data_IF_359925193036
#
_entry.id   IF_359925193036
#
_cell.length_a   1.000
_cell.length_b   1.000
_cell.length_c   1.000
_cell.angle_alpha   90.00
_cell.angle_beta   90.00
_cell.angle_gamma   90.00
#
_symmetry.space_group_name_H-M   'P 1'
#
loop_
_entity.id
_entity.type
_entity.pdbx_description
1 polymer ?
#
# COMPACT_ATOMS: atom_id res chain seq x y z
N UNK A 1 -11.29 -1.56 10.37
CA UNK A 1 -10.89 -2.22 9.08
C UNK A 1 -12.15 -3.54 8.54
N UNK A 2 -12.66 -4.26 9.85
CA UNK A 2 -13.51 -5.29 9.09
C UNK A 2 -14.87 -5.14 8.22
N UNK A 3 -15.16 -4.01 8.17
CA UNK A 3 -15.69 -3.56 6.92
C UNK A 3 -15.24 -3.49 5.04
N UNK A 4 -14.13 -2.87 5.52
CA UNK A 4 -13.09 -3.06 4.56
C UNK A 4 -12.60 -4.29 4.13
N UNK A 5 -12.26 -5.08 4.94
CA UNK A 5 -12.53 -6.53 4.28
C UNK A 5 -13.45 -7.49 4.06
N UNK A 6 -14.45 -7.32 4.48
CA UNK A 6 -16.12 -7.36 3.95
C UNK A 6 -16.41 -6.82 2.86
N UNK A 7 -15.64 -5.73 2.20
CA UNK A 7 -16.00 -4.98 1.08
C UNK A 7 -15.10 -5.97 0.16
N UNK A 8 -14.28 -5.65 0.07
CA UNK A 8 -13.06 -6.92 -0.38
C UNK A 8 -13.86 -7.65 -1.13
N UNK A 9 -14.43 -8.82 0.03
CA UNK A 9 -14.94 -10.30 -0.24
C UNK A 9 -16.09 -10.02 -1.20
N UNK A 10 -16.68 -9.28 -1.11
CA UNK A 10 -18.07 -9.01 -2.13
C UNK A 10 -17.48 -8.66 -3.37
N UNK A 11 -16.42 -8.02 -3.20
CA UNK A 11 -15.48 -8.11 -4.89
C UNK A 11 -15.44 -8.80 -5.44
N UNK A 12 -15.53 -10.40 -4.94
CA UNK A 12 -14.99 -11.90 -5.39
C UNK A 12 -13.81 -11.99 -5.06
N UNK A 13 -12.97 -11.39 -3.49
CA UNK A 13 -11.55 -11.48 -3.59
C UNK A 13 -11.24 -12.33 -1.99
N UNK A 14 -10.91 -13.40 -2.06
CA UNK A 14 -10.15 -13.90 -0.54
C UNK A 14 -9.69 -12.48 0.07
N UNK A 15 -9.56 -12.66 1.47
CA UNK A 15 -8.43 -11.28 1.65
C UNK A 15 -8.12 -11.94 3.09
N UNK A 16 -6.46 -12.16 2.86
CA UNK A 16 -5.30 -12.49 3.62
C UNK A 16 -4.97 -11.29 4.53
N UNK A 17 -4.78 -11.16 5.64
CA UNK A 17 -4.87 -9.74 6.57
C UNK A 17 -3.81 -9.96 7.27
N UNK A 18 -2.50 -9.16 7.77
CA UNK A 18 -1.24 -9.61 7.88
C UNK A 18 -1.40 -8.25 9.31
N UNK A 19 -0.73 -8.91 10.07
CA UNK A 19 -0.52 -8.15 11.51
C UNK A 19 1.13 -7.77 12.25
N UNK A 20 1.35 -6.88 11.85
CA UNK A 20 3.25 -6.81 12.11
C UNK A 20 3.65 -6.91 13.61
N UNK A 21 4.97 -7.32 13.36
CA UNK A 21 5.05 -7.17 14.77
C UNK A 21 5.30 -6.23 15.61
N UNK A 22 4.38 -6.19 17.05
CA UNK A 22 5.02 -4.70 18.11
C UNK A 22 3.27 -4.12 17.95
N UNK A 23 2.52 -4.73 16.73
CA UNK A 23 1.20 -4.25 16.56
C UNK A 23 -0.31 -5.45 16.91
N UNK A 24 -0.87 -4.87 17.77
CA UNK A 24 -1.73 -5.70 18.21
C UNK A 24 -1.82 -6.79 18.76
N UNK A 25 -1.84 -8.05 18.46
CA UNK A 25 -1.66 -9.17 19.53
C UNK A 25 -0.46 -9.95 19.21
N UNK A 26 0.50 -8.98 18.05
CA UNK A 26 1.43 -9.52 17.79
C UNK A 26 2.61 -9.16 18.32
N UNK A 27 3.60 -10.57 18.94
CA UNK A 27 4.93 -10.29 19.88
C UNK A 27 5.73 -9.36 19.03
N UNK A 28 7.21 -9.20 19.62
CA UNK A 28 8.48 -8.16 19.29
C UNK A 28 8.12 -6.80 19.53
N UNK A 29 8.98 -6.17 18.65
CA UNK A 29 9.21 -4.39 18.45
C UNK A 29 9.20 -4.40 16.51
N UNK A 30 7.97 -3.06 16.09
CA UNK A 30 8.63 -2.95 15.25
C UNK A 30 9.38 -1.99 14.45
N UNK A 31 10.22 -2.98 13.77
CA UNK A 31 11.50 -2.00 12.79
C UNK A 31 11.03 -2.24 11.21
N UNK A 32 11.68 -1.24 10.69
CA UNK A 32 11.78 -1.45 8.68
C UNK A 32 12.05 -2.71 8.23
N UNK A 33 13.37 -3.29 8.58
CA UNK A 33 13.60 -4.93 8.36
C UNK A 33 12.21 -5.58 8.85
N UNK A 34 12.10 -5.72 10.03
CA UNK A 34 11.45 -6.43 10.85
C UNK A 34 10.23 -6.50 9.97
N UNK A 35 8.91 -5.46 9.57
CA UNK A 35 7.80 -5.48 9.13
C UNK A 35 8.18 -5.59 7.88
N UNK A 36 9.16 -5.80 6.93
CA UNK A 36 9.26 -6.38 5.52
C UNK A 36 9.20 -7.25 5.56
N UNK A 37 10.04 -7.98 6.24
CA UNK A 37 10.48 -9.60 6.70
C UNK A 37 8.54 -9.96 6.82
N UNK A 38 8.10 -9.50 7.92
CA UNK A 38 6.46 -10.08 8.36
C UNK A 38 5.57 -9.82 6.87
N UNK A 39 5.57 -8.41 5.63
CA UNK A 39 5.10 -8.72 4.54
C UNK A 39 5.56 -10.20 4.02
N UNK A 40 6.56 -10.51 3.65
CA UNK A 40 7.52 -11.60 3.15
C UNK A 40 6.99 -13.12 3.42
N UNK A 41 6.71 -13.11 4.84
CA UNK A 41 6.60 -14.47 5.41
C UNK A 41 5.11 -14.57 5.13
N UNK A 42 4.57 -13.44 5.01
CA UNK A 42 2.77 -13.54 4.91
C UNK A 42 2.55 -13.82 3.89
N UNK A 43 3.27 -13.17 2.66
CA UNK A 43 3.36 -13.21 1.31
C UNK A 43 3.74 -14.75 0.78
N UNK A 44 4.81 -15.30 1.12
CA UNK A 44 5.09 -16.83 0.88
C UNK A 44 4.55 -18.11 1.22
N UNK A 45 3.45 -17.63 2.68
CA UNK A 45 2.88 -18.18 3.25
C UNK A 45 1.29 -18.68 2.21
N UNK A 46 0.83 -17.65 1.57
CA UNK A 46 -0.01 -16.97 0.90
C UNK A 46 0.43 -17.92 -0.57
N UNK A 47 1.54 -17.95 -1.28
CA UNK A 47 2.06 -18.32 -2.13
C UNK A 47 2.01 -19.79 -1.98
N UNK A 48 2.85 -20.37 -1.25
CA UNK A 48 3.18 -21.40 -0.85
C UNK A 48 2.82 -22.64 -0.34
N UNK A 49 2.40 -22.31 0.85
CA UNK A 49 1.44 -22.94 1.96
C UNK A 49 0.06 -23.40 0.91
N UNK A 50 -0.68 -22.10 0.84
CA UNK A 50 -2.11 -22.03 0.00
C UNK A 50 -2.20 -21.72 -0.76
N UNK A 51 -1.33 -21.91 -1.79
CA UNK A 51 -0.96 -22.55 -3.55
C UNK A 51 -2.01 -21.77 -4.33
N UNK A 52 -1.34 -20.48 -4.05
CA UNK A 52 -2.28 -19.27 -4.55
C UNK A 52 -0.99 -18.92 -5.41
N UNK A 53 -1.30 -18.66 -6.92
CA UNK A 53 -0.39 -18.04 -7.86
C UNK A 53 -0.32 -16.83 -7.28
N UNK A 54 1.58 -16.49 -7.81
CA UNK A 54 1.76 -15.09 -7.58
C UNK A 54 0.74 -13.83 -8.29
N UNK A 55 0.72 -14.78 -9.26
CA UNK A 55 0.29 -13.55 -10.68
C UNK A 55 -1.52 -13.47 -10.49
N UNK A 56 -1.63 -13.97 -9.23
CA UNK A 56 -3.14 -14.00 -8.84
C UNK A 56 -3.04 -13.05 -7.63
N UNK A 57 -2.46 -12.67 -7.22
CA UNK A 57 -1.89 -11.84 -5.60
C UNK A 57 -2.25 -10.53 -6.09
N UNK A 58 -2.88 -9.69 -5.59
CA UNK A 58 -3.00 -8.47 -5.56
C UNK A 58 -2.41 -8.09 -3.83
N UNK A 59 -1.19 -6.83 -3.87
CA UNK A 59 -0.50 -6.67 -2.84
C UNK A 59 -1.50 -5.10 -2.25
N UNK A 60 -1.96 -4.82 -0.88
CA UNK A 60 -2.98 -3.66 -0.71
C UNK A 60 -1.94 -3.36 0.84
N UNK A 61 -2.11 -1.86 0.21
CA UNK A 61 -1.04 -1.38 1.51
C UNK A 61 -2.10 -0.54 1.79
N UNK A 62 -1.78 0.03 2.82
CA UNK A 62 -2.69 1.84 3.51
C UNK A 62 -1.82 2.49 4.32
N UNK A 63 -1.32 3.77 4.45
CA UNK A 63 -0.21 4.44 5.38
C UNK A 63 0.86 3.49 5.28
N UNK A 64 1.78 3.40 6.31
CA UNK A 64 2.39 2.29 6.81
C UNK A 64 2.58 1.32 6.06
N UNK A 65 1.30 0.78 6.28
CA UNK A 65 1.38 -0.55 5.20
C UNK A 65 2.09 -0.64 3.92
N UNK A 66 1.39 0.78 3.45
CA UNK A 66 2.17 0.90 1.61
C UNK A 66 4.01 0.64 1.77
N UNK A 67 4.44 0.73 2.97
CA UNK A 67 5.94 0.59 2.88
C UNK A 67 6.28 -0.64 2.79
N UNK A 68 5.50 -1.57 3.01
CA UNK A 68 5.34 -3.36 3.34
C UNK A 68 5.02 -3.46 2.20
N UNK A 69 4.20 -2.75 1.48
CA UNK A 69 3.59 -3.64 -0.05
C UNK A 69 4.59 -3.05 -1.07
N UNK A 70 4.65 -1.86 -1.43
CA UNK A 70 6.00 -1.64 -1.99
C UNK A 70 7.00 -2.49 -1.64
N UNK A 71 8.00 -2.44 -0.78
CA UNK A 71 8.84 -3.49 -0.81
C UNK A 71 8.58 -4.78 -1.22
N UNK A 72 7.56 -5.48 -0.72
CA UNK A 72 7.35 -6.72 -1.27
C UNK A 72 6.96 -6.69 -2.47
N UNK A 73 6.12 -5.96 -3.32
CA UNK A 73 5.85 -5.99 -4.64
C UNK A 73 7.05 -5.88 -5.80
N UNK A 74 8.34 -5.14 -5.21
CA UNK A 74 9.32 -5.19 -6.00
C UNK A 74 10.33 -6.88 -6.72
N UNK A 75 9.72 -6.63 -8.02
CA UNK A 75 10.52 -7.58 -8.53
C UNK A 75 9.42 -8.86 -8.91
N UNK A 76 8.69 -8.92 -8.31
CA UNK A 76 7.50 -9.85 -8.18
C UNK A 76 6.05 -10.02 -9.58
N UNK A 77 6.16 -10.90 -10.57
CA UNK A 77 4.65 -11.08 -11.23
C UNK A 77 3.69 -11.10 -10.13
N UNK A 78 2.65 -10.30 -9.48
CA UNK A 78 2.11 -10.39 -8.54
C UNK A 78 0.95 -9.96 -9.70
N UNK A 79 -0.59 -9.88 -9.47
CA UNK A 79 -2.36 -9.83 -10.16
C UNK A 79 -1.63 -8.17 -10.13
N UNK A 80 -1.03 -7.13 -9.10
CA UNK A 80 -1.35 -5.72 -8.87
C UNK A 80 -0.86 -5.25 -7.52
N UNK A 81 -0.70 -4.02 -7.73
CA UNK A 81 -0.48 -3.22 -6.36
C UNK A 81 -1.41 -2.25 -5.96
N UNK A 82 -2.03 -2.21 -5.20
CA UNK A 82 -3.06 -1.10 -4.53
C UNK A 82 -2.29 -0.30 -3.35
N UNK A 83 -2.04 1.08 -3.31
CA UNK A 83 -1.39 1.82 -2.46
C UNK A 83 -2.48 2.68 -2.17
N UNK A 84 -2.80 3.13 -0.84
CA UNK A 84 -3.92 4.13 -0.15
C UNK A 84 -3.10 4.86 0.94
N UNK A 85 -2.80 6.55 0.62
CA UNK A 85 -2.37 7.17 1.25
C UNK A 85 -0.97 6.99 1.34
N UNK A 86 -0.17 6.52 0.21
CA UNK A 86 1.01 6.08 0.41
C UNK A 86 1.98 7.02 0.97
N UNK A 87 3.41 7.14 1.95
CA UNK A 87 4.26 7.60 2.16
C UNK A 87 5.22 7.29 1.20
N UNK A 88 6.39 8.49 0.64
CA UNK A 88 6.85 8.63 -0.24
C UNK A 88 8.41 8.22 0.68
N UNK A 89 8.46 8.33 1.85
CA UNK A 89 9.46 7.93 2.82
C UNK A 89 9.50 8.35 4.18
N UNK A 90 9.98 8.04 5.04
CA UNK A 90 10.47 8.55 6.40
C UNK A 90 10.57 10.08 6.61
N UNK A 91 11.49 10.36 5.68
CA UNK A 91 12.08 11.78 5.74
C UNK A 91 11.54 12.40 5.40
N UNK A 92 10.76 12.17 4.26
CA UNK A 92 9.21 13.11 3.75
C UNK A 92 8.56 13.14 5.09
N UNK A 93 7.73 12.11 5.33
CA UNK A 93 6.99 12.30 6.70
C UNK A 93 7.51 12.65 7.85
N UNK A 94 8.55 12.50 8.07
CA UNK A 94 8.91 13.76 9.48
C UNK A 94 9.42 15.14 8.86
N UNK A 95 9.26 15.07 7.96
CA UNK A 95 9.65 17.15 7.63
C UNK A 95 7.98 17.25 7.74
N UNK A 96 7.36 16.34 7.31
CA UNK A 96 5.69 17.21 7.17
C UNK A 96 5.20 17.22 8.99
N UNK A 97 5.76 16.54 9.90
CA UNK A 97 5.18 16.11 11.20
C UNK A 97 6.04 17.64 12.25
N UNK A 98 7.13 18.45 11.11
CA UNK A 98 7.46 19.51 11.70
C UNK A 98 9.14 19.09 12.15
N UNK A 99 9.27 17.51 11.95
CA UNK A 99 10.83 17.05 12.76
C UNK A 99 11.56 17.06 11.18
N UNK A 100 11.56 18.63 10.30
CA UNK A 100 12.75 18.00 9.47
C UNK A 100 14.28 18.28 9.56
N UNK A 101 14.45 19.15 10.82
CA UNK A 101 16.21 18.92 11.27
C UNK A 101 15.90 17.82 11.93
N UNK A 102 15.32 16.82 12.23
CA UNK A 102 15.67 15.64 12.63
C UNK A 102 15.91 14.40 11.18
N UNK A 103 16.24 15.01 10.17
CA UNK A 103 15.83 14.26 8.90
C UNK A 103 17.12 13.42 8.48
N UNK A 104 18.51 14.16 8.97
CA UNK A 104 19.68 13.33 8.79
C UNK A 104 19.69 11.74 10.10
N UNK A 105 18.68 12.15 10.87
CA UNK A 105 18.94 10.70 11.84
C UNK A 105 18.28 9.70 11.68
N UNK A 106 17.06 9.98 10.34
CA UNK A 106 15.75 8.74 9.83
C UNK A 106 16.70 7.81 8.78
N UNK A 107 17.77 8.56 8.27
CA UNK A 107 18.30 8.22 7.23
C UNK A 107 17.68 8.09 6.08
N UNK A 108 17.74 6.86 5.47
CA UNK A 108 16.70 6.15 4.10
C UNK A 108 16.21 5.33 4.69
N UNK A 109 15.22 5.65 5.80
CA UNK A 109 13.96 4.33 5.92
C UNK A 109 12.91 4.89 5.09
N UNK A 110 11.97 3.40 4.84
CA UNK A 110 11.07 3.21 3.73
C UNK A 110 11.10 4.13 2.51
N UNK A 111 11.98 3.88 1.75
CA UNK A 111 11.98 4.91 0.40
C UNK A 111 11.19 3.96 -0.79
N UNK A 112 9.96 4.37 -0.90
CA UNK A 112 8.73 3.80 -1.47
C UNK A 112 9.08 4.34 -2.65
N UNK A 113 9.44 5.60 -2.87
CA UNK A 113 9.96 6.32 -4.14
C UNK A 113 10.61 5.79 -4.81
N UNK A 114 11.99 5.40 -4.71
CA UNK A 114 13.07 4.69 -4.72
C UNK A 114 12.48 3.57 -5.36
N UNK A 115 11.92 2.25 -4.05
CA UNK A 115 11.55 0.88 -4.35
C UNK A 115 10.45 0.94 -5.42
N UNK A 116 9.50 1.67 -5.26
CA UNK A 116 8.61 1.87 -6.34
C UNK A 116 8.58 1.92 -7.90
N UNK A 117 10.41 2.15 -8.32
CA UNK A 117 10.80 2.04 -9.60
C UNK A 117 10.91 0.34 -10.15
N UNK A 118 11.41 -0.32 -9.25
CA UNK A 118 11.01 -1.77 -9.67
C UNK A 118 10.17 -2.55 -9.84
N UNK A 119 8.83 -1.81 -9.59
CA UNK A 119 7.78 -2.61 -9.65
C UNK A 119 7.50 -2.61 -11.49
N UNK A 120 6.94 -4.30 -11.52
CA UNK A 120 6.65 -4.57 -13.05
C UNK A 120 5.23 -5.07 -12.68
N UNK A 121 4.27 -5.11 -11.86
CA UNK A 121 2.65 -5.31 -12.17
C UNK A 121 1.91 -3.64 -11.95
N UNK A 122 0.73 -3.83 -12.63
CA UNK A 122 -0.11 -2.87 -12.81
C UNK A 122 -0.19 -2.13 -11.06
N UNK A 123 -0.16 -0.84 -11.16
CA UNK A 123 0.02 0.42 -9.44
C UNK A 123 -1.43 1.15 -9.92
N UNK A 124 -2.46 1.14 -8.82
CA UNK A 124 -3.21 1.76 -8.40
C UNK A 124 -2.80 2.45 -7.14
N UNK A 125 -3.23 4.24 -7.34
CA UNK A 125 -2.59 5.15 -5.86
C UNK A 125 -3.89 5.68 -5.55
N UNK A 126 -4.43 5.43 -4.45
CA UNK A 126 -5.56 6.17 -4.28
C UNK A 126 -5.15 7.51 -3.09
N UNK A 127 -5.75 8.17 -2.75
CA UNK A 127 -5.33 9.84 -2.04
C UNK A 127 -6.35 10.54 -1.80
N UNK A 128 -6.74 10.79 -0.90
CA UNK A 128 -7.59 11.98 -0.38
C UNK A 128 -6.79 13.21 -0.12
N UNK A 129 -7.76 14.20 -1.15
CA UNK A 129 -7.04 15.78 -1.31
C UNK A 129 -7.09 16.13 0.04
N UNK A 130 -7.59 16.25 1.13
CA UNK A 130 -7.30 17.03 2.53
C UNK A 130 -6.09 15.97 3.40
N UNK A 131 -5.59 15.11 2.97
CA UNK A 131 -5.00 13.89 4.15
C UNK A 131 -3.96 14.98 4.77
N UNK A 132 -4.06 14.94 5.92
CA UNK A 132 -3.50 16.24 6.93
C UNK A 132 -1.88 15.43 7.51
N UNK A 133 -2.18 13.98 7.15
CA UNK A 133 -1.50 12.90 7.81
C UNK A 133 -0.32 12.58 7.03
N UNK A 134 -0.78 11.73 5.99
CA UNK A 134 0.21 11.87 4.76
C UNK A 134 -0.25 12.54 3.51
N UNK A 135 0.02 13.81 3.26
CA UNK A 135 -0.07 15.04 2.40
C UNK A 135 -0.14 14.24 0.83
N UNK A 136 -1.00 14.51 0.36
CA UNK A 136 -1.35 14.23 -1.34
C UNK A 136 0.33 14.27 -1.98
N UNK A 137 0.93 14.86 -1.94
CA UNK A 137 2.21 14.92 -2.25
C UNK A 137 2.90 14.04 -3.02
N UNK A 138 2.79 13.52 -0.78
CA UNK A 138 3.47 11.78 -1.39
C UNK A 138 3.28 10.75 -2.10
N UNK A 139 1.98 10.26 -2.67
CA UNK A 139 1.28 10.20 -2.96
C UNK A 139 1.50 9.82 -4.64
N UNK A 140 1.66 11.74 -4.63
CA UNK A 140 2.06 11.66 -6.22
C UNK A 140 3.96 11.33 -6.57
N UNK A 141 4.55 11.61 -5.30
CA UNK A 141 5.85 11.27 -5.65
C UNK A 141 5.93 9.84 -6.20
N UNK A 142 5.21 9.01 -5.46
CA UNK A 142 5.70 7.74 -5.18
C UNK A 142 4.84 6.91 -6.90
N UNK A 143 3.56 7.11 -7.04
CA UNK A 143 3.29 7.65 -8.23
C UNK A 143 3.90 7.84 -9.43
N UNK A 144 4.73 9.11 -9.29
CA UNK A 144 5.50 9.97 -10.16
C UNK A 144 6.85 8.61 -10.83
N UNK A 145 7.21 8.13 -9.69
CA UNK A 145 8.29 7.68 -9.63
C UNK A 145 8.23 6.37 -10.35
N UNK A 146 6.92 5.01 -10.31
CA UNK A 146 6.11 3.78 -10.57
C UNK A 146 6.88 3.75 -12.42
N UNK A 147 7.40 3.33 -13.09
CA UNK A 147 7.41 2.84 -14.17
C UNK A 147 6.62 1.73 -14.87
N UNK A 148 5.55 1.08 -14.27
CA UNK A 148 4.80 0.01 -14.83
C UNK A 148 3.56 0.70 -14.98
N UNK A 149 2.60 0.40 -15.67
CA UNK A 149 1.26 0.69 -15.82
C UNK A 149 0.11 1.10 -14.59
N UNK A 150 0.15 2.23 -14.62
CA UNK A 150 -0.52 3.25 -13.18
C UNK A 150 -1.30 3.24 -13.35
N UNK A 151 -2.59 3.78 -12.61
CA UNK A 151 -3.62 4.95 -12.32
C UNK A 151 -3.43 5.57 -10.83
N UNK A 152 -3.37 6.72 -11.01
CA UNK A 152 -4.04 7.57 -9.63
C UNK A 152 -5.18 8.37 -9.35
N UNK A 153 -6.03 8.10 -8.58
CA UNK A 153 -7.50 8.13 -8.10
C UNK A 153 -7.18 9.17 -7.20
N UNK A 154 -7.71 10.39 -6.97
CA UNK A 154 -8.12 11.73 -5.89
C UNK A 154 -9.40 11.45 -5.70
N UNK A 155 -9.40 11.37 -4.37
CA UNK A 155 -10.68 11.63 -4.06
C UNK A 155 -11.00 12.94 -3.21
N UNK A 156 -11.63 13.27 -3.98
CA UNK A 156 -11.51 14.85 -3.41
C UNK A 156 -12.27 15.32 -2.24
N UNK A 157 -11.63 15.64 -1.50
CA UNK A 157 -12.36 16.41 0.02
C UNK A 157 -12.23 15.18 1.42
N UNK A 158 -11.35 14.16 0.60
CA UNK A 158 -11.25 12.82 1.70
C UNK A 158 -9.86 13.61 2.36
N UNK A 159 -10.12 13.00 3.44
CA UNK A 159 -8.67 12.64 4.91
C UNK A 159 -8.13 11.33 4.81
N UNK A 160 -7.14 11.43 5.78
CA UNK A 160 -6.42 9.84 6.12
C UNK A 160 -7.51 8.70 6.12
N UNK A 161 -8.31 9.03 7.05
CA UNK A 161 -9.00 8.40 7.77
C UNK A 161 -10.28 7.92 7.49
N UNK A 162 -11.07 8.70 6.31
CA UNK A 162 -12.54 8.59 6.13
C UNK A 162 -12.48 8.31 4.53
N UNK A 163 -11.73 7.50 3.73
CA UNK A 163 -11.54 7.02 2.02
C UNK A 163 -13.01 6.10 2.13
N UNK A 164 -12.75 4.81 2.67
CA UNK A 164 -13.13 3.84 2.43
C UNK A 164 -14.55 3.77 3.27
N UNK A 165 -15.50 5.09 3.85
CA UNK A 165 -16.35 4.76 4.53
C UNK A 165 -17.63 6.09 4.12
N UNK A 166 -16.77 7.52 4.18
CA UNK A 166 -17.38 8.76 4.35
C UNK A 166 -17.50 9.08 2.29
N UNK A 167 -16.43 8.68 1.84
CA UNK A 167 -16.27 8.52 -0.02
C UNK A 167 -16.32 6.75 -0.50
N UNK A 168 -17.16 6.12 0.26
CA UNK A 168 -16.86 4.68 -0.60
C UNK A 168 -17.27 4.25 -1.57
N UNK A 169 -18.35 4.87 -2.44
CA UNK A 169 -18.68 4.81 -3.60
C UNK A 169 -17.48 4.89 -4.50
N UNK A 170 -16.59 5.85 -4.56
CA UNK A 170 -15.54 6.53 -4.94
C UNK A 170 -14.95 5.60 -4.89
N UNK A 171 -14.51 5.46 -3.80
CA UNK A 171 -13.08 4.25 -3.61
C UNK A 171 -13.64 3.16 -3.78
N UNK A 172 -14.37 2.69 -3.81
CA UNK A 172 -14.82 1.09 -3.89
C UNK A 172 -15.16 0.17 -5.17
N UNK A 173 -15.20 1.31 -5.84
CA UNK A 173 -15.91 1.41 -7.00
C UNK A 173 -14.33 1.26 -7.87
N UNK A 174 -13.42 2.37 -7.52
CA UNK A 174 -11.90 2.93 -8.34
C UNK A 174 -11.38 1.15 -7.88
N UNK A 175 -11.35 0.60 -6.86
CA UNK A 175 -10.83 -0.89 -6.54
C UNK A 175 -11.26 -1.82 -7.44
N UNK A 176 -12.41 -2.19 -7.69
CA UNK A 176 -13.08 -2.66 -8.25
C UNK A 176 -13.10 -2.90 -9.63
N UNK A 177 -13.31 -1.74 -10.30
CA UNK A 177 -12.48 -1.64 -11.77
C UNK A 177 -10.80 -1.71 -11.88
N UNK A 178 -9.97 -1.46 -11.16
CA UNK A 178 -8.40 -1.58 -11.02
C UNK A 178 -8.48 -3.42 -10.82
N UNK A 179 -9.23 -4.40 -9.82
CA UNK A 179 -9.41 -5.42 -9.95
C UNK A 179 -9.75 -6.12 -11.14
N UNK A 180 -10.74 -6.27 -11.52
CA UNK A 180 -11.10 -6.34 -12.98
C UNK A 180 -10.52 -6.39 -14.41
N UNK A 181 -9.85 -5.27 -14.39
CA UNK A 181 -8.66 -4.86 -15.59
C UNK A 181 -7.73 -5.51 -15.51
N UNK A 182 -6.85 -5.79 -14.07
CA UNK A 182 -5.64 -6.57 -14.11
C UNK A 182 -5.59 -7.68 -14.12
N UNK A 183 -6.77 -8.17 -13.81
CA UNK A 183 -7.41 -9.76 -13.71
C UNK A 183 -7.63 -10.29 -15.35
N UNK A 184 -7.57 -9.50 -16.57
CA UNK A 184 -8.54 -9.51 -17.52
C UNK A 184 -6.87 -9.43 -18.54
N UNK A 185 -6.03 -9.34 -17.97
CA UNK A 185 -4.78 -8.87 -18.86
C UNK A 185 -3.37 -10.03 -18.35
N UNK A 186 -4.52 -11.46 -17.63
CA UNK A 186 -3.28 -12.28 -17.70
C UNK A 186 -4.62 -13.38 -17.71
#
# INVERSE_FOLDING_TARGET
RLDDYQHLRRLGTSVFAVSYRGYAKSEGSPSEAGIYRDGKVAFDYVAKVMGFLPSRIFIFGRSIGSTVATDLAQDKDIAGLILVSPLSSARDQASVMGLGFATPLVGTAFENDKKIKRLKAPLLVMHGTRDQIVPIRMGRKVFDAAISQKSFHEIEGAGHNNLSNRFAKSYWTTISVFLKQSSKNR
#
